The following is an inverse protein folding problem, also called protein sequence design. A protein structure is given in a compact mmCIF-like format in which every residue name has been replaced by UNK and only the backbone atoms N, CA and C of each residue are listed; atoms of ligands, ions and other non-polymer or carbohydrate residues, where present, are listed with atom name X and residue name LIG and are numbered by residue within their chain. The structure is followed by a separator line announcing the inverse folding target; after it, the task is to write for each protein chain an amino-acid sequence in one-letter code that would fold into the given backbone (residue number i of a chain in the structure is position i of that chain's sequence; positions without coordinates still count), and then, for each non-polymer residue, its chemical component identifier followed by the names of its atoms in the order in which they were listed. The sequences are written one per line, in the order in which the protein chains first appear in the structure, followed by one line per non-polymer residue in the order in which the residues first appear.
data_IF_388071865749
#
_entry.id   IF_388071865749
#
_cell.length_a   1.000
_cell.length_b   1.000
_cell.length_c   1.000
_cell.angle_alpha   90.00
_cell.angle_beta   90.00
_cell.angle_gamma   90.00
#
_symmetry.space_group_name_H-M   'P 1'
#
loop_
_entity.id
_entity.type
_entity.pdbx_description
1 polymer ?
#
# COMPACT_ATOMS: atom_id res chain seq x y z
N UNK A 1 -13.50 1.64 18.48
CA UNK A 1 -13.70 1.60 19.56
C UNK A 1 -12.73 2.64 20.61
N UNK A 2 -13.26 3.41 21.09
CA UNK A 2 -12.53 4.18 22.65
C UNK A 2 -11.51 3.30 23.36
N UNK A 3 -10.47 3.80 23.20
CA UNK A 3 -9.64 3.32 24.22
C UNK A 3 -8.89 4.56 24.66
N UNK A 4 -8.59 4.04 26.19
CA UNK A 4 -7.89 4.71 27.59
C UNK A 4 -5.94 4.14 27.78
N UNK A 5 -5.99 3.85 26.86
CA UNK A 5 -4.06 3.61 26.70
C UNK A 5 -3.54 4.47 27.10
N UNK A 6 -3.20 6.20 26.40
CA UNK A 6 -2.76 7.17 26.66
C UNK A 6 -3.76 7.52 28.42
N UNK A 7 -4.34 7.43 29.39
CA UNK A 7 -4.73 7.16 30.36
C UNK A 7 -3.85 6.82 31.09
N UNK A 8 -3.58 5.36 31.12
CA UNK A 8 -2.87 4.78 32.14
C UNK A 8 -0.98 4.89 31.58
N UNK A 9 -0.85 5.16 30.50
CA UNK A 9 0.52 5.89 30.01
C UNK A 9 0.72 7.01 31.10
N UNK A 10 -0.25 8.36 30.89
CA UNK A 10 -0.68 9.50 31.42
C UNK A 10 0.00 9.00 33.41
N UNK A 11 -0.70 8.22 33.62
CA UNK A 11 -0.98 7.81 34.66
C UNK A 11 0.67 7.43 35.27
N UNK A 12 1.44 6.26 34.57
CA UNK A 12 2.70 5.67 34.82
C UNK A 12 3.45 7.32 34.53
N UNK A 13 3.28 7.66 33.84
CA UNK A 13 4.79 9.17 34.00
C UNK A 13 4.18 10.19 34.96
N UNK A 14 3.35 10.42 35.66
CA UNK A 14 3.10 10.82 36.94
C UNK A 14 3.00 10.17 38.14
N UNK A 15 3.12 8.86 38.38
CA UNK A 15 3.39 7.67 38.92
C UNK A 15 2.02 8.03 40.05
N UNK A 16 1.09 7.69 39.27
CA UNK A 16 -0.15 7.77 39.54
C UNK A 16 -0.92 6.44 39.66
N UNK A 17 -1.27 5.86 41.32
CA UNK A 17 -1.81 4.29 40.75
C UNK A 17 -3.00 4.40 40.59
N UNK A 18 -3.87 3.68 40.21
CA UNK A 18 -5.30 3.13 39.88
C UNK A 18 -6.32 3.31 41.40
N UNK A 19 -6.12 2.59 42.12
CA UNK A 19 -6.25 3.30 43.81
C UNK A 19 -6.38 4.57 43.92
N UNK A 20 -5.14 5.58 43.97
CA UNK A 20 -4.94 7.15 44.04
C UNK A 20 -5.60 7.77 43.21
N UNK A 21 -5.66 7.51 42.29
CA UNK A 21 -7.06 8.13 41.04
C UNK A 21 -8.22 7.65 41.43
N UNK A 22 -8.87 6.26 41.59
CA UNK A 22 -9.88 6.15 42.75
C UNK A 22 -10.62 7.47 43.57
N UNK A 23 -9.56 7.18 44.51
CA UNK A 23 -9.86 8.13 45.41
C UNK A 23 -9.91 9.24 45.02
N UNK A 24 -8.85 9.88 44.31
CA UNK A 24 -8.95 11.72 44.18
C UNK A 24 -10.10 12.19 43.50
N UNK A 25 -10.96 11.34 42.49
CA UNK A 25 -11.75 11.81 41.53
C UNK A 25 -12.97 11.38 41.56
N UNK A 26 -13.18 10.16 42.73
CA UNK A 26 -14.51 9.94 43.19
C UNK A 26 -15.04 8.38 42.65
N UNK A 27 -14.28 7.63 41.63
CA UNK A 27 -15.12 6.74 40.61
C UNK A 27 -14.97 5.96 41.43
N UNK A 28 -15.65 4.73 40.81
CA UNK A 28 -15.84 3.73 41.58
C UNK A 28 -15.06 2.18 40.92
N UNK A 29 -14.84 1.43 41.69
CA UNK A 29 -13.92 0.17 41.34
C UNK A 29 -14.56 -0.46 39.69
N UNK A 30 -15.38 -0.23 39.88
CA UNK A 30 -15.86 -0.81 38.26
C UNK A 30 -15.99 -0.36 37.37
N UNK A 31 -15.87 1.30 37.55
CA UNK A 31 -15.73 2.27 36.67
C UNK A 31 -14.18 2.29 36.31
N UNK A 32 -13.48 2.16 37.36
CA UNK A 32 -12.01 2.10 36.79
C UNK A 32 -11.61 0.41 35.90
N UNK A 33 -12.61 -0.44 36.38
CA UNK A 33 -12.56 -2.12 35.91
C UNK A 33 -13.11 -1.50 34.35
N UNK A 34 -13.83 -0.88 33.92
CA UNK A 34 -14.45 -0.36 32.58
C UNK A 34 -13.20 0.32 31.53
N UNK A 35 -12.34 1.21 32.33
CA UNK A 35 -11.50 1.96 31.66
C UNK A 35 -10.14 1.08 31.50
N UNK A 36 -10.19 0.04 32.61
CA UNK A 36 -9.11 -0.95 31.97
C UNK A 36 -9.21 -1.61 30.82
N UNK A 37 -10.15 -1.99 30.56
CA UNK A 37 -11.17 -2.80 29.56
C UNK A 37 -11.83 -2.45 28.79
N UNK A 38 -11.49 -1.16 28.07
CA UNK A 38 -11.64 -0.05 27.00
C UNK A 38 -13.16 0.15 26.87
N UNK A 39 -14.16 -0.09 28.06
CA UNK A 39 -14.98 -0.05 28.04
C UNK A 39 -15.87 1.07 28.32
N UNK A 40 -17.06 1.73 27.74
CA UNK A 40 -17.80 2.93 27.76
C UNK A 40 -17.83 3.15 29.79
N UNK A 41 -17.36 4.75 29.22
CA UNK A 41 -17.70 5.55 31.13
C UNK A 41 -18.25 6.43 30.27
N UNK A 42 -18.98 7.47 31.52
CA UNK A 42 -19.63 8.74 31.18
C UNK A 42 -19.20 9.40 30.80
N UNK A 43 -19.34 10.62 30.10
CA UNK A 43 -18.78 11.99 29.68
C UNK A 43 -18.71 12.38 30.98
N UNK A 44 -19.10 12.49 32.19
CA UNK A 44 -18.83 13.37 33.41
C UNK A 44 -17.73 12.40 33.98
N UNK A 45 -17.45 11.41 33.74
CA UNK A 45 -15.93 10.63 34.23
C UNK A 45 -14.61 11.16 33.11
N UNK A 46 -15.00 10.97 32.36
CA UNK A 46 -13.77 11.84 31.37
C UNK A 46 -13.96 13.13 31.81
N UNK A 47 -14.85 14.06 32.10
CA UNK A 47 -14.33 14.89 32.13
C UNK A 47 -13.84 15.74 34.01
N UNK A 48 -13.72 14.32 35.17
CA UNK A 48 -13.23 14.09 35.89
C UNK A 48 -11.48 14.13 35.96
N UNK A 49 -11.60 13.00 35.10
CA UNK A 49 -10.19 12.78 34.24
C UNK A 49 -9.48 14.14 34.41
N UNK A 50 -9.78 14.51 33.04
CA UNK A 50 -9.68 15.62 32.23
C UNK A 50 -9.29 17.12 33.06
N UNK A 51 -9.75 17.19 34.03
CA UNK A 51 -10.14 18.24 35.59
C UNK A 51 -8.89 17.62 36.51
N UNK A 52 -8.92 16.07 36.83
CA UNK A 52 -7.23 15.87 37.43
C UNK A 52 -6.65 16.03 36.91
N UNK A 53 -5.94 15.50 35.64
CA UNK A 53 -4.77 15.55 34.89
C UNK A 53 -4.42 17.01 34.00
N UNK A 54 -5.44 17.93 34.32
CA UNK A 54 -5.31 19.17 33.72
C UNK A 54 -5.21 18.90 32.34
N UNK A 55 -6.00 18.36 31.63
CA UNK A 55 -5.83 18.34 30.33
C UNK A 55 -7.08 18.39 29.36
N UNK A 56 -6.69 17.69 27.78
CA UNK A 56 -8.18 17.67 26.75
C UNK A 56 -8.42 15.96 27.11
N UNK A 57 -9.24 15.76 26.56
CA UNK A 57 -9.95 14.56 26.34
C UNK A 57 -8.98 13.73 25.19
N UNK A 58 -8.37 14.29 24.45
CA UNK A 58 -7.20 13.77 23.24
C UNK A 58 -6.04 13.35 24.15
N UNK A 59 -5.53 13.61 25.14
CA UNK A 59 -4.41 13.39 26.56
C UNK A 59 -4.62 12.27 26.81
N UNK A 60 -6.04 11.44 27.20
CA UNK A 60 -6.52 10.25 28.22
C UNK A 60 -7.05 9.28 27.44
N UNK A 61 -7.54 9.73 26.22
CA UNK A 61 -8.36 8.71 25.04
C UNK A 61 -8.01 9.07 23.44
N UNK A 62 -8.13 7.73 22.98
CA UNK A 62 -8.27 7.90 21.52
C UNK A 62 -9.38 6.89 21.00
N UNK A 63 -9.56 7.14 19.57
CA UNK A 63 -10.72 6.24 18.82
C UNK A 63 -9.70 5.47 17.91
N UNK A 64 -9.91 4.04 18.40
CA UNK A 64 -9.11 3.22 17.71
C UNK A 64 -10.19 2.82 16.30
N UNK A 65 -9.97 2.55 15.42
CA UNK A 65 -10.97 1.72 14.16
C UNK A 65 -10.93 0.45 14.68
N UNK A 66 -12.05 -0.44 14.74
CA UNK A 66 -11.95 -1.83 15.11
C UNK A 66 -11.18 -2.56 13.63
N UNK A 67 -10.20 -3.22 13.83
CA UNK A 67 -9.42 -4.11 13.09
C UNK A 67 -9.72 -4.99 12.71
N UNK A 68 -10.58 -4.67 11.62
CA UNK A 68 -11.27 -6.43 11.19
C UNK A 68 -10.33 -7.44 10.66
N UNK A 69 -9.90 -8.61 11.12
CA UNK A 69 -9.12 -9.23 11.32
C UNK A 69 -9.01 -10.49 10.53
N UNK A 70 -9.50 -10.23 9.67
CA UNK A 70 -10.53 -11.29 8.59
C UNK A 70 -9.92 -10.49 7.36
N UNK A 71 -9.55 -9.22 7.21
CA UNK A 71 -8.91 -8.89 5.90
C UNK A 71 -7.79 -9.07 5.67
N UNK A 72 -7.34 -9.04 4.25
CA UNK A 72 -6.32 -9.57 3.68
C UNK A 72 -5.04 -8.49 4.10
N UNK A 73 -5.21 -7.19 4.34
CA UNK A 73 -4.41 -6.23 4.89
C UNK A 73 -4.24 -6.75 6.13
N UNK A 74 -4.84 -7.20 7.06
CA UNK A 74 -5.05 -7.67 8.20
C UNK A 74 -3.40 -8.61 8.02
N UNK A 75 -3.94 -9.50 7.38
CA UNK A 75 -2.96 -10.67 7.43
C UNK A 75 -1.74 -10.57 6.99
N UNK A 76 -1.62 -9.84 6.07
CA UNK A 76 -0.56 -9.42 5.39
C UNK A 76 0.54 -8.41 6.39
N UNK A 77 -0.05 -7.32 7.08
CA UNK A 77 0.66 -6.96 8.04
C UNK A 77 1.18 -8.06 9.51
N UNK A 78 0.34 -8.68 9.65
CA UNK A 78 0.39 -9.95 11.07
C UNK A 78 1.94 -10.47 10.66
N UNK A 79 1.75 -10.88 9.43
CA UNK A 79 2.72 -12.10 9.00
C UNK A 79 4.23 -11.28 8.89
N UNK A 80 3.83 -10.05 8.11
CA UNK A 80 5.14 -9.21 7.87
C UNK A 80 5.77 -8.91 9.46
N UNK A 81 4.92 -8.57 10.49
CA UNK A 81 5.25 -8.20 11.93
C UNK A 81 6.08 -9.50 12.31
N UNK A 82 5.44 -10.80 12.03
CA UNK A 82 5.98 -11.99 12.87
C UNK A 82 7.48 -12.47 11.82
N UNK A 83 7.69 -11.98 10.83
CA UNK A 83 8.51 -12.20 9.90
C UNK A 83 7.94 -13.65 9.34
N UNK A 84 7.52 -14.07 9.38
CA UNK A 84 6.93 -15.34 8.59
C UNK A 84 7.69 -16.08 7.07
N UNK A 85 8.37 -16.84 7.13
CA UNK A 85 8.48 -17.50 6.02
C UNK A 85 7.68 -18.50 5.49
N UNK A 86 7.61 -18.07 3.74
CA UNK A 86 6.71 -18.99 3.22
C UNK A 86 5.36 -18.57 3.28
N UNK A 87 5.19 -17.63 4.55
CA UNK A 87 3.12 -17.34 4.44
C UNK A 87 3.00 -16.44 2.91
N UNK A 88 1.67 -15.68 3.10
CA UNK A 88 0.95 -15.38 2.45
C UNK A 88 1.77 -13.66 2.43
N UNK A 89 2.28 -13.03 2.87
CA UNK A 89 3.57 -12.18 2.89
C UNK A 89 4.43 -12.16 1.96
N UNK A 90 5.31 -13.28 2.48
CA UNK A 90 6.29 -13.65 1.66
C UNK A 90 6.45 -14.25 -0.04
N UNK A 91 5.15 -14.93 0.12
CA UNK A 91 4.92 -15.06 -1.14
C UNK A 91 4.47 -13.82 -2.00
N UNK A 92 3.61 -13.19 -1.53
CA UNK A 92 3.18 -12.09 -2.31
C UNK A 92 4.31 -10.52 -2.33
N UNK A 93 5.30 -10.75 -1.93
CA UNK A 93 6.59 -9.92 -1.79
C UNK A 93 7.06 -9.90 -2.58
N UNK A 94 7.37 -11.74 -3.06
CA UNK A 94 8.33 -12.02 -4.29
C UNK A 94 7.65 -12.26 -5.82
N UNK A 95 6.17 -12.68 -5.98
CA UNK A 95 5.58 -13.04 -6.76
C UNK A 95 4.75 -11.15 -7.30
N UNK A 96 4.88 -10.24 -6.59
CA UNK A 96 4.35 -8.75 -7.20
C UNK A 96 5.89 -8.16 -7.78
N UNK A 97 6.94 -8.74 -7.14
CA UNK A 97 8.36 -8.19 -7.51
C UNK A 97 8.67 -8.51 -8.73
N UNK A 98 8.82 -9.68 -9.33
CA UNK A 98 9.36 -11.16 -10.18
C UNK A 98 8.14 -10.48 -11.25
N UNK A 99 6.99 -10.53 -11.11
CA UNK A 99 5.81 -9.98 -12.58
C UNK A 99 5.84 -9.17 -12.95
N UNK A 100 5.79 -8.17 -11.38
CA UNK A 100 5.82 -6.29 -12.42
C UNK A 100 6.86 -5.80 -12.71
N UNK A 101 8.34 -6.27 -12.48
CA UNK A 101 9.53 -5.91 -13.07
C UNK A 101 10.04 -7.16 -14.61
N UNK A 102 9.41 -8.06 -14.24
CA UNK A 102 9.49 -8.91 -15.72
C UNK A 102 8.94 -8.59 -16.81
N UNK A 103 7.47 -7.54 -16.10
CA UNK A 103 6.52 -7.08 -17.04
C UNK A 103 7.60 -5.81 -18.23
N UNK A 104 8.33 -5.38 -17.60
CA UNK A 104 8.84 -3.83 -17.59
C UNK A 104 10.36 -4.47 -18.61
N UNK A 105 10.47 -5.78 -18.17
CA UNK A 105 11.40 -6.01 -18.96
C UNK A 105 13.00 -6.36 -18.50
N UNK A 106 12.82 -6.56 -16.99
CA UNK A 106 13.99 -7.39 -15.97
C UNK A 106 14.05 -8.78 -16.45
N UNK A 107 15.67 -9.01 -16.59
CA UNK A 107 15.82 -10.60 -16.89
C UNK A 107 15.83 -11.19 -15.61
N UNK A 108 15.64 -11.00 -14.20
CA UNK A 108 15.61 -11.76 -13.29
C UNK A 108 14.39 -12.88 -13.47
N UNK A 109 14.90 -14.02 -12.89
CA UNK A 109 13.99 -15.21 -12.81
C UNK A 109 13.26 -14.98 -11.13
N UNK A 110 11.87 -15.62 -11.35
CA UNK A 110 11.39 -15.81 -10.02
C UNK A 110 12.39 -16.11 -8.80
N UNK A 111 13.53 -17.33 -8.90
CA UNK A 111 14.30 -17.91 -8.34
C UNK A 111 15.43 -16.75 -7.96
N UNK A 112 15.74 -16.17 -9.02
CA UNK A 112 16.85 -15.45 -8.40
C UNK A 112 16.26 -13.80 -7.38
N UNK A 113 14.75 -13.75 -8.10
CA UNK A 113 13.86 -12.93 -7.14
C UNK A 113 13.64 -13.27 -5.48
N UNK A 114 13.63 -14.78 -5.39
CA UNK A 114 13.49 -14.89 -4.42
C UNK A 114 14.29 -15.31 -3.85
N UNK A 115 16.26 -15.30 -4.29
CA UNK A 115 17.17 -15.09 -3.49
C UNK A 115 17.42 -14.09 -3.34
N UNK A 116 17.45 -12.89 -3.73
CA UNK A 116 17.41 -11.57 -3.19
C UNK A 116 16.89 -11.60 -2.43
N UNK A 117 15.30 -11.79 -2.03
CA UNK A 117 14.44 -11.13 -1.28
C UNK A 117 15.05 -12.30 0.42
N UNK A 118 15.17 -13.73 -0.09
CA UNK A 118 15.31 -14.64 1.44
C UNK A 118 16.66 -14.08 2.20
N UNK A 119 17.75 -14.48 1.17
CA UNK A 119 18.76 -14.35 1.11
C UNK A 119 20.27 -13.30 0.72
N UNK A 120 19.84 -12.32 0.80
CA UNK A 120 20.04 -10.97 0.10
C UNK A 120 21.60 -11.76 -0.63
N UNK A 121 21.26 -12.18 -2.05
CA UNK A 121 22.46 -12.83 -3.05
C UNK A 121 21.31 -13.06 -3.92
N UNK A 122 22.54 -12.97 -5.19
CA UNK A 122 22.28 -13.51 -6.12
C UNK A 122 23.07 -14.72 -7.08
N UNK A 123 22.13 -15.51 -7.36
CA UNK A 123 23.11 -16.58 -8.40
C UNK A 123 22.90 -16.35 -9.66
N UNK A 124 24.28 -16.07 -10.09
CA UNK A 124 24.29 -15.75 -12.10
C UNK A 124 24.86 -17.01 -12.42
N UNK A 125 23.98 -18.46 -13.18
CA UNK A 125 24.68 -18.84 -13.68
C UNK A 125 25.15 -18.93 -15.67
N UNK A 126 24.49 -18.21 -15.72
CA UNK A 126 24.67 -17.79 -17.62
C UNK A 126 24.69 -16.43 -17.55
N UNK A 127 25.45 -15.50 -18.51
CA UNK A 127 25.06 -14.45 -18.46
C UNK A 127 25.62 -13.44 -17.90
N UNK A 128 24.89 -12.10 -18.17
CA UNK A 128 24.88 -11.07 -17.48
C UNK A 128 23.77 -10.67 -17.18
N UNK A 129 23.52 -10.02 -15.75
CA UNK A 129 22.15 -9.32 -14.90
C UNK A 129 23.03 -8.14 -15.02
N UNK A 130 21.39 -7.06 -15.21
CA UNK A 130 21.84 -5.77 -14.93
C UNK A 130 21.97 -5.18 -13.50
N UNK A 131 22.30 -4.67 -12.68
CA UNK A 131 22.59 -4.26 -11.77
C UNK A 131 21.01 -3.20 -11.69
N UNK A 132 20.92 -2.13 -12.42
CA UNK A 132 19.66 -1.63 -11.93
C UNK A 132 18.12 -2.49 -11.65
N UNK A 133 18.25 -3.96 -12.50
CA UNK A 133 17.37 -4.91 -12.61
C UNK A 133 17.33 -5.11 -10.94
N UNK A 134 18.57 -5.85 -10.30
CA UNK A 134 18.92 -6.53 -9.25
C UNK A 134 18.53 -4.96 -7.56
N UNK A 135 18.81 -3.87 -8.16
CA UNK A 135 18.16 -2.30 -6.95
C UNK A 135 16.58 -2.28 -7.51
N UNK A 136 16.31 -2.66 -8.85
CA UNK A 136 14.70 -1.65 -8.81
C UNK A 136 13.66 -3.15 -8.52
N UNK A 137 14.28 -4.26 -8.26
CA UNK A 137 13.74 -5.59 -7.20
C UNK A 137 13.99 -5.54 -5.74
N UNK A 138 14.85 -5.27 -5.36
CA UNK A 138 15.75 -4.68 -3.78
C UNK A 138 14.25 -3.57 -3.35
N UNK A 139 14.10 -2.23 -4.33
CA UNK A 139 13.51 -1.36 -4.15
C UNK A 139 11.77 -1.99 -4.48
N UNK A 140 11.47 -2.97 -5.30
CA UNK A 140 10.31 -2.98 -5.15
C UNK A 140 9.57 -3.60 -4.05
N UNK A 141 10.57 -4.38 -3.08
CA UNK A 141 10.29 -4.92 -1.97
C UNK A 141 9.83 -3.66 -0.88
N UNK A 142 10.66 -2.78 -0.96
CA UNK A 142 11.06 -2.01 0.02
C UNK A 142 9.22 -0.80 -0.51
N UNK A 143 8.88 -0.74 -1.77
CA UNK A 143 7.40 -0.28 -2.11
C UNK A 143 6.34 -0.89 -2.12
N UNK A 144 6.45 -2.16 -1.91
CA UNK A 144 5.06 -3.31 -1.34
C UNK A 144 5.03 -2.76 0.37
N UNK A 145 6.62 -2.66 1.52
CA UNK A 145 6.36 -2.83 2.21
C UNK A 145 5.90 -1.26 2.78
N UNK A 146 6.04 -0.04 1.85
CA UNK A 146 5.52 1.32 2.28
C UNK A 146 4.22 1.07 1.47
N UNK A 147 3.57 0.16 0.37
CA UNK A 147 2.15 0.24 0.68
C UNK A 147 1.57 -0.05 1.44
N UNK A 148 1.68 -1.41 1.91
CA UNK A 148 1.24 -1.97 3.11
C UNK A 148 1.14 -1.37 4.61
N UNK A 149 2.49 -0.32 4.97
CA UNK A 149 1.95 0.68 5.92
C UNK A 149 0.82 1.48 5.53
N UNK A 150 0.89 2.07 4.63
CA UNK A 150 -0.38 3.43 4.67
C UNK A 150 -1.40 2.69 3.60
N UNK A 151 -1.50 1.67 3.46
CA UNK A 151 -2.88 1.42 2.65
C UNK A 151 -4.07 1.90 2.92
N UNK A 152 -4.21 2.15 4.20
CA UNK A 152 -5.28 2.93 4.91
C UNK A 152 -5.57 4.30 4.41
N UNK A 153 -4.86 4.90 4.05
CA UNK A 153 -4.66 6.48 3.92
C UNK A 153 -5.32 6.58 2.84
N UNK A 154 -5.94 7.73 1.92
CA UNK A 154 -6.11 8.22 0.87
C UNK A 154 -5.08 8.29 0.25
N UNK A 155 -5.60 7.60 -1.38
CA UNK A 155 -4.32 8.10 -2.44
C UNK A 155 -4.18 9.85 -2.43
N UNK A 156 -2.65 10.03 -2.78
CA UNK A 156 -2.40 11.41 -2.74
C UNK A 156 -0.99 10.94 -3.74
N UNK A 157 -1.03 12.51 -4.51
CA UNK A 157 0.22 12.80 -5.43
C UNK A 157 1.89 12.53 -4.20
N UNK A 158 0.96 12.96 -3.50
CA UNK A 158 2.85 12.41 -2.75
C UNK A 158 3.07 11.03 -2.37
N UNK A 159 2.11 10.09 -2.48
CA UNK A 159 2.02 8.79 -2.12
C UNK A 159 2.76 8.11 -3.71
N UNK A 160 2.07 8.54 -4.31
CA UNK A 160 2.06 8.09 -6.13
C UNK A 160 3.97 8.50 -6.47
N UNK A 161 4.37 9.72 -5.78
CA UNK A 161 5.91 9.97 -5.79
C UNK A 161 6.51 9.65 -5.53
N UNK A 162 6.21 9.47 -3.99
CA UNK A 162 6.89 8.97 -3.04
C UNK A 162 7.12 7.06 -3.29
N UNK A 163 6.50 6.57 -3.79
CA UNK A 163 5.94 5.22 -4.08
C UNK A 163 7.47 5.00 -5.62
N UNK A 164 7.33 5.92 -6.58
CA UNK A 164 8.32 6.05 -7.95
C UNK A 164 9.68 6.38 -7.07
N UNK A 165 9.95 7.52 -5.83
CA UNK A 165 11.03 7.70 -5.46
C UNK A 165 11.98 6.81 -4.74
N UNK A 166 11.35 5.73 -3.89
CA UNK A 166 11.45 4.49 -3.28
C UNK A 166 12.10 3.25 -4.59
N UNK A 167 11.03 3.35 -5.90
CA UNK A 167 11.01 2.00 -6.73
C UNK A 167 12.36 2.35 -7.72
N UNK A 168 13.16 3.78 -8.25
CA UNK A 168 13.94 3.98 -9.00
C UNK A 168 14.99 5.14 -8.30
N UNK A 169 15.22 4.61 -6.55
CA UNK A 169 16.49 5.30 -5.62
C UNK A 169 17.48 4.37 -6.10
N UNK A 170 18.68 5.13 -6.73
CA UNK A 170 19.97 4.29 -6.51
C UNK A 170 20.04 3.52 -8.01
N UNK A 171 19.35 3.79 -9.04
CA UNK A 171 19.40 3.11 -10.25
C UNK A 171 20.24 4.12 -11.08
N UNK A 172 20.64 3.96 -12.15
CA UNK A 172 21.60 4.44 -13.37
C UNK A 172 20.70 5.81 -13.43
N UNK A 173 19.68 5.74 -13.56
CA UNK A 173 18.50 6.36 -13.86
C UNK A 173 18.38 7.85 -12.63
N UNK A 174 18.91 7.29 -11.73
CA UNK A 174 18.58 8.52 -10.33
C UNK A 174 19.52 8.51 -10.29
N UNK A 175 20.97 9.39 -11.26
CA UNK A 175 21.82 10.17 -11.41
C UNK A 175 21.55 10.69 -12.57
N UNK A 176 20.69 10.69 -13.37
CA UNK A 176 20.18 11.42 -14.20
C UNK A 176 19.01 12.76 -13.87
N UNK A 177 19.78 14.14 -13.68
CA UNK A 177 18.79 15.20 -13.22
C UNK A 177 17.82 15.49 -13.84
N UNK A 178 17.85 15.19 -15.35
CA UNK A 178 16.74 15.22 -15.94
C UNK A 178 15.21 14.13 -15.82
N UNK A 179 15.93 13.20 -15.19
CA UNK A 179 14.99 11.89 -15.23
C UNK A 179 13.83 12.10 -14.62
N UNK A 180 14.15 13.42 -12.80
CA UNK A 180 13.39 13.43 -12.12
C UNK A 180 12.73 12.39 -11.07
N UNK A 181 13.51 11.34 -10.95
CA UNK A 181 13.19 10.11 -9.22
C UNK A 181 12.17 11.07 -7.62
N UNK A 182 11.02 10.02 -8.28
CA UNK A 182 10.24 10.63 -7.31
C UNK A 182 9.38 11.97 -7.75
N UNK A 183 9.52 12.36 -9.06
CA UNK A 183 8.87 13.55 -9.54
C UNK A 183 8.55 13.19 -10.99
N UNK A 184 7.42 14.50 -11.45
CA UNK A 184 6.89 14.04 -12.53
C UNK A 184 7.86 14.28 -14.04
N UNK A 185 7.75 13.49 -15.00
CA UNK A 185 8.85 13.86 -16.05
C UNK A 185 8.87 14.85 -16.57
N UNK A 186 9.95 15.27 -16.92
CA UNK A 186 10.50 16.68 -17.43
C UNK A 186 11.13 16.58 -18.97
N UNK A 187 10.28 15.44 -19.92
CA UNK A 187 10.82 15.40 -20.98
C UNK A 187 9.07 14.42 -21.50
N UNK A 188 8.69 14.70 -22.90
CA UNK A 188 7.63 13.57 -23.83
C UNK A 188 8.62 12.70 -23.38
N UNK A 189 7.58 11.59 -23.53
CA UNK A 189 8.07 10.22 -23.59
C UNK A 189 6.52 9.53 -24.28
N UNK A 190 6.76 8.11 -25.33
CA UNK A 190 5.75 7.01 -25.65
C UNK A 190 5.61 5.76 -25.13
N UNK A 191 4.27 5.27 -24.91
CA UNK A 191 3.86 4.16 -24.57
C UNK A 191 4.45 3.51 -25.72
N UNK A 192 4.99 1.99 -26.13
CA UNK A 192 5.16 1.45 -27.10
C UNK A 192 6.13 2.13 -27.84
N UNK A 193 5.75 2.12 -29.64
CA UNK A 193 6.55 2.79 -30.77
C UNK A 193 5.28 4.19 -31.06
N UNK A 194 4.32 4.41 -30.86
CA UNK A 194 3.70 5.78 -31.04
C UNK A 194 3.01 6.24 -30.45
N UNK A 195 2.75 5.79 -29.07
CA UNK A 195 1.54 6.23 -28.08
C UNK A 195 1.77 7.46 -27.28
N UNK A 196 1.12 8.47 -27.37
CA UNK A 196 1.70 9.47 -26.89
C UNK A 196 1.34 9.78 -25.78
N UNK A 197 1.40 10.12 -24.35
CA UNK A 197 1.32 10.39 -23.25
C UNK A 197 1.02 12.07 -23.17
N UNK A 198 0.77 12.00 -21.85
CA UNK A 198 0.55 13.29 -21.14
C UNK A 198 1.83 14.55 -21.27
N UNK A 199 1.90 15.63 -22.13
CA UNK A 199 3.00 16.48 -22.22
C UNK A 199 3.05 17.07 -20.65
N UNK A 200 4.43 16.96 -20.82
CA UNK A 200 5.08 17.20 -19.01
C UNK A 200 4.61 18.19 -18.54
N UNK A 201 3.95 19.55 -19.17
CA UNK A 201 3.52 20.75 -18.67
C UNK A 201 1.82 20.50 -17.87
N UNK A 202 1.35 19.47 -18.55
CA UNK A 202 -0.14 19.26 -18.06
C UNK A 202 0.11 17.83 -17.46
N UNK A 203 0.69 16.98 -16.98
CA UNK A 203 1.17 16.05 -15.92
C UNK A 203 0.58 16.34 -14.45
N UNK A 204 0.88 17.80 -13.93
CA UNK A 204 0.35 18.04 -12.65
C UNK A 204 -1.20 18.28 -12.60
N UNK A 205 -1.75 18.87 -13.57
CA UNK A 205 -3.02 18.96 -13.88
C UNK A 205 -3.87 17.67 -13.57
N UNK A 206 -3.65 16.98 -14.50
CA UNK A 206 -4.25 15.62 -14.82
C UNK A 206 -4.18 14.97 -14.32
N UNK A 207 -3.50 14.72 -13.14
CA UNK A 207 -3.02 13.80 -11.89
C UNK A 207 -3.82 14.44 -10.76
N UNK A 208 -3.58 15.81 -10.71
CA UNK A 208 -4.87 16.35 -9.74
C UNK A 208 -6.40 16.45 -10.26
N UNK A 209 -6.54 16.02 -11.39
CA UNK A 209 -8.29 15.79 -11.90
C UNK A 209 -8.30 14.15 -11.31
N UNK A 210 -7.20 13.23 -12.03
CA UNK A 210 -7.38 11.91 -11.83
C UNK A 210 -7.55 11.52 -10.98
N UNK A 211 -6.94 12.01 -9.63
CA UNK A 211 -7.10 12.03 -7.66
C UNK A 211 -8.71 12.42 -7.37
N UNK A 212 -9.55 13.61 -7.49
CA UNK A 212 -10.20 14.12 -7.93
C UNK A 212 -11.28 13.23 -8.33
N UNK A 213 -11.51 13.02 -8.97
CA UNK A 213 -12.45 12.05 -9.86
C UNK A 213 -12.58 11.00 -8.70
N UNK A 214 -11.36 10.08 -8.37
CA UNK A 214 -11.16 9.24 -8.12
C UNK A 214 -11.95 9.12 -6.61
N UNK A 215 -11.57 10.15 -5.56
CA UNK A 215 -12.22 10.46 -4.53
C UNK A 215 -13.54 10.90 -4.38
N UNK A 216 -14.32 11.17 -5.51
CA UNK A 216 -15.28 11.35 -6.04
C UNK A 216 -16.36 10.53 -5.61
N UNK A 217 -15.99 9.16 -5.78
CA UNK A 217 -16.76 7.97 -5.85
C UNK A 217 -16.60 7.74 -4.01
N UNK A 218 -18.05 7.62 -3.66
CA UNK A 218 -18.34 7.42 -2.62
C UNK A 218 -18.34 6.00 -2.25
N UNK A 219 -18.01 5.14 -2.87
CA UNK A 219 -17.89 3.71 -2.86
C UNK A 219 -16.75 3.38 -4.18
N UNK A 220 -16.02 2.65 -3.73
CA UNK A 220 -15.12 2.17 -4.30
C UNK A 220 -15.10 0.49 -4.76
N UNK A 221 -15.05 0.71 -6.30
CA UNK A 221 -15.38 -0.80 -6.68
C UNK A 221 -14.30 -1.37 -7.42
N UNK A 222 -13.93 -2.73 -7.65
CA UNK A 222 -12.79 -3.23 -8.37
C UNK A 222 -12.51 -2.83 -9.69
N UNK A 223 -13.78 -2.61 -10.28
CA UNK A 223 -14.01 -1.56 -11.91
C UNK A 223 -13.18 -0.21 -11.54
N UNK A 224 -13.60 0.79 -10.66
CA UNK A 224 -12.77 2.16 -10.25
C UNK A 224 -11.67 1.73 -9.95
N UNK A 225 -11.06 0.96 -9.46
CA UNK A 225 -9.48 0.74 -9.32
C UNK A 225 -8.71 0.25 -10.68
N UNK A 226 -9.53 -0.39 -11.59
CA UNK A 226 -9.28 -0.23 -12.60
C UNK A 226 -8.65 0.58 -13.76
N UNK A 227 -10.30 1.35 -13.78
CA UNK A 227 -10.12 3.07 -14.32
C UNK A 227 -9.14 3.31 -14.34
N UNK A 228 -8.92 4.01 -12.60
CA UNK A 228 -7.93 4.64 -12.64
C UNK A 228 -6.57 4.70 -13.07
N UNK A 229 -6.53 3.24 -12.94
CA UNK A 229 -5.40 2.63 -13.10
C UNK A 229 -5.09 2.76 -15.44
N UNK A 230 -5.97 2.51 -15.63
CA UNK A 230 -5.80 2.88 -17.05
C UNK A 230 -5.55 4.25 -17.33
N UNK A 231 -6.44 5.28 -16.54
CA UNK A 231 -6.11 6.40 -17.00
C UNK A 231 -4.59 6.87 -16.12
N UNK A 232 -4.00 6.54 -15.12
CA UNK A 232 -3.21 6.89 -15.02
C UNK A 232 -1.99 6.22 -15.58
N UNK A 233 -1.81 5.11 -16.75
CA UNK A 233 -1.45 4.59 -17.33
C UNK A 233 -1.33 5.00 -18.88
N UNK A 234 -2.37 6.01 -19.05
CA UNK A 234 -2.30 6.71 -20.06
C UNK A 234 -2.02 8.29 -19.91
N UNK A 235 -1.95 8.64 -18.62
CA UNK A 235 -1.03 10.10 -18.19
C UNK A 235 0.28 10.16 -18.34
N UNK A 236 0.75 9.00 -17.64
CA UNK A 236 2.32 8.06 -17.78
C UNK A 236 3.17 9.07 -16.89
N UNK A 237 3.10 10.11 -15.79
CA UNK A 237 3.08 11.14 -15.02
C UNK A 237 4.79 10.98 -15.38
N UNK A 238 5.45 9.84 -15.21
CA UNK A 238 6.92 10.05 -14.84
C UNK A 238 7.86 9.41 -15.93
N UNK A 239 9.06 9.32 -16.08
CA UNK A 239 10.02 9.34 -17.34
C UNK A 239 10.61 7.88 -17.36
N UNK A 240 10.15 6.75 -16.77
CA UNK A 240 9.83 5.41 -16.63
C UNK A 240 9.22 4.57 -15.00
N UNK A 241 8.92 3.64 -15.32
CA UNK A 241 8.43 2.92 -13.77
C UNK A 241 6.82 3.69 -13.94
N UNK A 242 6.07 3.82 -14.40
CA UNK A 242 4.46 4.36 -14.39
C UNK A 242 3.85 3.12 -14.11
N UNK A 243 4.26 1.60 -14.91
CA UNK A 243 3.55 0.61 -14.79
C UNK A 243 3.80 0.12 -13.52
N UNK A 244 5.02 -0.28 -13.05
CA UNK A 244 5.14 -0.31 -11.87
C UNK A 244 4.44 0.23 -10.39
N UNK A 245 4.34 1.67 -10.70
CA UNK A 245 4.04 2.07 -9.57
C UNK A 245 2.41 2.08 -9.91
N UNK A 246 1.82 2.27 -11.12
CA UNK A 246 0.59 1.70 -11.55
C UNK A 246 -0.15 0.42 -10.61
N UNK A 247 0.38 -0.70 -10.78
CA UNK A 247 0.23 -2.13 -10.36
C UNK A 247 0.39 -1.91 -8.63
N UNK A 248 1.35 -1.24 -8.10
CA UNK A 248 1.44 -1.35 -6.85
C UNK A 248 0.63 -0.28 -6.45
N UNK A 249 0.01 0.82 -7.22
CA UNK A 249 -1.19 1.66 -6.71
C UNK A 249 -2.53 0.44 -6.75
N UNK A 250 -3.22 -0.41 -7.59
CA UNK A 250 -4.33 -0.57 -7.59
C UNK A 250 -4.57 -1.97 -6.99
N UNK A 251 -3.08 -2.85 -6.28
CA UNK A 251 -2.81 -3.20 -4.57
C UNK A 251 -3.06 -2.67 -3.68
N UNK A 252 -2.98 -1.54 -3.68
CA UNK A 252 -3.08 -0.65 -2.56
C UNK A 252 -4.41 -0.19 -2.19
N UNK A 253 -5.07 0.14 -3.12
CA UNK A 253 -6.37 0.37 -3.19
C UNK A 253 -7.32 -0.97 -2.73
N UNK A 254 -7.23 -1.59 -3.63
CA UNK A 254 -8.00 -3.08 -3.36
C UNK A 254 -7.44 -3.18 -1.88
N UNK A 255 -6.38 -3.47 -1.40
CA UNK A 255 -6.76 -3.40 0.42
C UNK A 255 -7.21 -2.77 1.00
N UNK A 256 -7.41 -1.22 0.52
CA UNK A 256 -7.55 0.14 0.88
C UNK A 256 -9.42 -0.49 1.14
N UNK A 257 -10.29 -0.71 0.50
CA UNK A 257 -11.49 -1.00 0.49
C UNK A 257 -11.77 -2.22 0.61
N UNK A 258 -10.65 -2.86 1.20
CA UNK A 258 -11.38 -4.87 1.21
C UNK A 258 -11.60 -5.67 -0.09
N UNK A 259 -11.15 -4.92 -0.73
CA UNK A 259 -11.16 -5.70 -2.18
C UNK A 259 -10.08 -6.92 -1.96
N UNK A 260 -10.23 -8.01 -2.28
CA UNK A 260 -9.23 -9.06 -2.66
C UNK A 260 -8.20 -8.74 -3.92
N UNK A 261 -6.88 -8.42 -3.25
CA UNK A 261 -5.95 -7.78 -4.46
C UNK A 261 -5.34 -8.71 -5.40
N UNK A 262 -4.80 -8.24 -6.25
CA UNK A 262 -4.15 -9.18 -7.41
C UNK A 262 -2.66 -8.78 -7.96
N UNK A 263 -1.84 -9.56 -8.65
CA UNK A 263 -1.06 -9.49 -8.70
C UNK A 263 -1.31 -10.13 -10.72
N UNK A 264 -0.63 -9.02 -11.73
CA UNK A 264 -0.80 -9.81 -12.75
C UNK A 264 0.40 -10.25 -13.20
N UNK A 265 -0.07 -11.86 -13.50
CA UNK A 265 1.48 -12.94 -14.00
C UNK A 265 1.80 -12.37 -15.53
N UNK A 266 3.18 -12.34 -15.43
CA UNK A 266 3.64 -11.59 -17.02
C UNK A 266 3.79 -12.90 -17.92
N UNK A 267 2.83 -13.72 -17.27
CA UNK A 267 2.20 -15.01 -18.54
C UNK A 267 1.27 -14.34 -18.96
N UNK A 268 0.23 -12.82 -18.75
CA UNK A 268 -0.65 -12.44 -18.85
C UNK A 268 -0.37 -11.25 -19.41
N UNK A 269 0.43 -10.86 -19.82
CA UNK A 269 1.15 -9.49 -20.35
C UNK A 269 0.98 -9.30 -21.96
N UNK A 270 0.42 -9.72 -22.70
CA UNK A 270 0.36 -9.42 -24.12
C UNK A 270 -1.37 -9.03 -23.26
N UNK A 271 -2.45 -9.92 -22.70
CA UNK A 271 -3.61 -9.76 -22.45
C UNK A 271 -3.92 -8.23 -21.83
N UNK A 272 -3.23 -8.23 -20.77
CA UNK A 272 -2.94 -7.00 -19.88
C UNK A 272 -2.53 -5.63 -21.07
N UNK A 273 -1.41 -5.82 -21.71
CA UNK A 273 -1.45 -4.85 -22.98
C UNK A 273 -2.76 -4.38 -23.51
N UNK A 274 -3.29 -5.53 -24.58
CA UNK A 274 -4.64 -5.49 -24.76
C UNK A 274 -5.41 -4.35 -24.50
N UNK A 275 -5.41 -5.00 -23.33
CA UNK A 275 -6.54 -4.42 -22.06
C UNK A 275 -6.73 -2.97 -22.08
N UNK A 276 -5.05 -2.74 -21.58
CA UNK A 276 -4.75 -1.12 -22.09
C UNK A 276 -4.86 -0.33 -23.19
N UNK A 277 -4.72 -1.06 -23.93
CA UNK A 277 -4.73 -0.47 -25.38
C UNK A 277 -5.90 0.00 -25.96
N UNK A 278 -6.69 -1.32 -26.11
CA UNK A 278 -8.11 -1.31 -26.13
C UNK A 278 -9.72 -0.67 -25.11
N UNK A 279 -9.35 -0.17 -24.49
CA UNK A 279 -9.84 0.07 -23.26
C UNK A 279 -11.28 0.89 -23.22
N UNK A 280 -10.89 2.28 -24.01
CA UNK A 280 -11.73 2.97 -24.52
C UNK A 280 -12.59 2.21 -25.59
N UNK A 281 -12.43 1.28 -25.96
CA UNK A 281 -13.72 0.42 -27.25
C UNK A 281 -13.89 -0.44 -27.02
N UNK A 282 -13.17 -1.39 -25.77
CA UNK A 282 -13.93 -2.29 -24.69
C UNK A 282 -13.21 -2.97 -23.63
N UNK A 283 -13.56 -2.47 -22.65
CA UNK A 283 -13.45 -2.35 -21.30
C UNK A 283 -13.04 -4.31 -20.54
N UNK A 284 -13.86 -4.96 -21.15
CA UNK A 284 -14.14 -5.99 -20.72
C UNK A 284 -12.63 -6.40 -20.83
N UNK A 285 -11.88 -6.36 -22.04
CA UNK A 285 -10.70 -7.01 -21.90
C UNK A 285 -9.80 -6.39 -20.55
N UNK A 286 -8.99 -5.21 -19.98
CA UNK A 286 -8.41 -5.15 -18.85
C UNK A 286 -9.24 -5.90 -18.08
N UNK A 287 -10.59 -5.75 -17.73
CA UNK A 287 -11.47 -6.33 -16.76
C UNK A 287 -11.52 -8.07 -16.52
N UNK A 288 -11.17 -7.94 -17.46
CA UNK A 288 -11.19 -9.62 -17.31
C UNK A 288 -9.81 -10.42 -16.90
N UNK A 289 -8.99 -9.78 -17.49
CA UNK A 289 -7.53 -10.15 -17.10
C UNK A 289 -7.31 -9.81 -16.15
N UNK A 290 -7.68 -8.72 -15.58
CA UNK A 290 -7.53 -8.49 -13.50
C UNK A 290 -8.62 -9.28 -12.60
N UNK A 291 -9.65 -9.59 -13.34
CA UNK A 291 -10.19 -10.98 -12.92
C UNK A 291 -9.86 -11.83 -12.71
N UNK A 292 -9.67 -12.30 -13.41
CA UNK A 292 -8.45 -13.59 -13.51
C UNK A 292 -7.07 -13.99 -12.87
N UNK A 293 -6.56 -12.44 -12.75
CA UNK A 293 -5.70 -12.25 -11.52
C UNK A 293 -6.37 -12.48 -10.12
N UNK A 294 -6.96 -12.16 -9.68
CA UNK A 294 -7.82 -11.54 -8.70
C UNK A 294 -8.09 -13.07 -8.18
N UNK A 295 -8.42 -14.17 -9.07
CA UNK A 295 -9.25 -15.42 -8.98
C UNK A 295 -8.19 -16.25 -8.64
N UNK A 296 -6.45 -15.87 -9.11
CA UNK A 296 -5.13 -16.54 -8.82
C UNK A 296 -4.80 -16.23 -7.65
N UNK A 297 -5.01 -15.36 -6.90
CA UNK A 297 -4.74 -14.82 -5.79
C UNK A 297 -5.87 -14.69 -4.61
N UNK A 298 -6.85 -15.57 -4.75
CA UNK A 298 -8.25 -15.98 -3.85
C UNK A 298 -7.33 -17.47 -3.94
N UNK A 299 -7.20 -18.04 -4.35
CA UNK A 299 -6.40 -19.76 -4.29
C UNK A 299 -5.37 -19.71 -3.39
N UNK A 300 -4.72 -18.33 -3.57
CA UNK A 300 -3.36 -18.17 -2.65
C UNK A 300 -3.97 -17.94 -1.43
N UNK A 301 -5.26 -17.00 -1.12
CA UNK A 301 -5.99 -16.88 0.23
C UNK A 301 -6.67 -18.14 1.18
N UNK A 302 -6.89 -19.24 -0.11
CA UNK A 302 -7.69 -20.17 -0.08
C UNK A 302 -6.72 -21.20 0.91
N UNK A 303 -5.73 -21.45 0.10
CA UNK A 303 -4.42 -22.13 0.28
C UNK A 303 -4.01 -21.48 1.69
N UNK A 304 -3.78 -20.61 2.25
CA UNK A 304 -3.25 -19.98 3.59
C UNK A 304 -4.59 -20.11 4.62
N UNK A 305 -5.40 -20.42 4.41
CA UNK A 305 -7.29 -21.04 4.70
C UNK A 305 -7.40 -19.26 5.86
N UNK A 306 -7.21 -18.18 4.48
CA UNK A 306 -7.44 -17.14 4.85
C UNK A 306 -8.89 -16.03 4.36
N UNK A 307 -9.61 -17.21 3.49
CA UNK A 307 -11.16 -17.22 3.06
C UNK A 307 -11.19 -18.62 2.93
#
# INVERSE_FOLDING_TARGET
MISYKKLFLLMEEQEITKEKLKNKIGISSATMAKLSKNEDVSMSTIQSLCDFFDCQPGAILSYEKEIDKNTTLFRLREEKEMKLKGGLYHQTQIRIAYNSNHMEGSRLTEEQTRSIYETKTIGITDGVEKVDDIIETVNHFRCFDYILKIADKELSEDIIKHIHLLLKSGTTDSQKEWFAVGNYKKRPNVIGDMIETTHPSKVPAAIKSLLKDYRENSNITFENIIDFHYKFEKIHPFQDGNGRVGRLIMFKECLKNNICPFIIDDTMKDYYRRGLNEYNDEKGYLLETCRASQDEYKKLLEYFEYI
#
